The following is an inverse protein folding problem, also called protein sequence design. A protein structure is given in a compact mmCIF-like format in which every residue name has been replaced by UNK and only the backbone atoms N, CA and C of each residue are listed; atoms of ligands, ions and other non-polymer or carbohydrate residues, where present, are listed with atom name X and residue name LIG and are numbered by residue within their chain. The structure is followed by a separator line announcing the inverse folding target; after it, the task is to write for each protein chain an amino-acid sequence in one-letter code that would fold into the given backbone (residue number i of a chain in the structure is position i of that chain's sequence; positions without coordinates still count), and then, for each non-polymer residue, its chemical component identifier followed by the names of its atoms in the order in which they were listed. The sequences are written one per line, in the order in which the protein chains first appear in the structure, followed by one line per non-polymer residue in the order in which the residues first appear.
data_IF_018327676719
#
_entry.id   IF_018327676719
#
_cell.length_a   1.000
_cell.length_b   1.000
_cell.length_c   1.000
_cell.angle_alpha   90.00
_cell.angle_beta   90.00
_cell.angle_gamma   90.00
#
_symmetry.space_group_name_H-M   'P 1'
#
loop_
_entity.id
_entity.type
_entity.pdbx_description
1 polymer ?
#
# COMPACT_ATOMS: atom_id res chain seq x y z
N UNK A 1 -3.84 -34.18 -1.54
CA UNK A 1 -4.44 -33.59 -2.58
C UNK A 1 -3.65 -32.06 -2.89
N UNK A 2 -2.97 -31.99 -4.49
CA UNK A 2 -2.35 -30.92 -4.27
C UNK A 2 -3.81 -29.74 -4.60
N UNK A 3 -3.76 -29.00 -3.52
CA UNK A 3 -4.68 -27.61 -3.52
C UNK A 3 -3.83 -26.60 -4.36
N UNK A 4 -4.71 -26.65 -5.54
CA UNK A 4 -4.68 -25.23 -6.38
C UNK A 4 -4.69 -24.28 -5.61
N UNK A 5 -3.95 -23.44 -4.75
CA UNK A 5 -4.50 -21.98 -4.28
C UNK A 5 -4.74 -20.95 -5.47
N UNK A 6 -5.74 -20.37 -5.72
CA UNK A 6 -6.45 -20.33 -7.06
C UNK A 6 -5.75 -18.73 -6.94
N UNK A 7 -4.55 -17.89 -7.40
CA UNK A 7 -4.15 -17.15 -7.22
C UNK A 7 -4.94 -16.28 -8.40
N UNK A 8 -5.71 -15.34 -7.53
CA UNK A 8 -6.67 -14.11 -8.21
C UNK A 8 -6.25 -12.76 -8.16
N UNK A 9 -5.70 -12.03 -6.96
CA UNK A 9 -4.85 -11.23 -6.27
C UNK A 9 -4.01 -10.39 -7.46
N UNK A 10 -3.36 -11.12 -8.62
CA UNK A 10 -2.22 -10.92 -9.51
C UNK A 10 -3.27 -9.65 -10.81
N UNK A 11 -4.48 -9.94 -10.65
CA UNK A 11 -5.63 -9.26 -12.25
C UNK A 11 -5.99 -7.99 -11.86
N UNK A 12 -5.93 -7.99 -10.92
CA UNK A 12 -6.62 -6.33 -10.38
C UNK A 12 -6.06 -5.50 -10.37
N UNK A 13 -4.60 -5.24 -10.51
CA UNK A 13 -3.75 -4.86 -10.34
C UNK A 13 -2.98 -3.91 -11.85
N UNK A 14 -2.54 -4.93 -12.77
CA UNK A 14 -3.07 -4.67 -14.29
C UNK A 14 -4.14 -4.32 -14.86
N UNK A 15 -4.86 -4.78 -14.23
CA UNK A 15 -6.54 -4.53 -15.11
C UNK A 15 -6.56 -2.99 -14.91
N UNK A 16 -6.62 -2.31 -13.85
CA UNK A 16 -6.50 -0.98 -13.33
C UNK A 16 -5.84 0.01 -14.34
N UNK A 17 -4.61 -0.63 -14.13
CA UNK A 17 -3.48 0.16 -15.28
C UNK A 17 -3.93 0.58 -16.47
N UNK A 18 -4.29 -1.04 -16.89
CA UNK A 18 -4.53 -1.23 -18.27
C UNK A 18 -5.70 -0.49 -19.53
N UNK A 19 -7.07 -0.45 -17.65
CA UNK A 19 -8.17 0.44 -18.19
C UNK A 19 -7.90 2.35 -18.29
N UNK A 20 -7.07 2.79 -17.31
CA UNK A 20 -6.13 3.90 -17.27
C UNK A 20 -5.71 4.33 -18.86
N UNK A 21 -5.22 3.38 -19.61
CA UNK A 21 -4.51 3.47 -21.27
C UNK A 21 -5.38 3.43 -21.70
N UNK A 22 -6.57 2.72 -21.88
CA UNK A 22 -7.44 2.32 -22.77
C UNK A 22 -8.38 3.41 -22.67
N UNK A 23 -8.86 4.44 -21.54
CA UNK A 23 -9.87 5.56 -21.66
C UNK A 23 -8.88 6.75 -22.43
N UNK A 24 -7.57 6.78 -22.48
CA UNK A 24 -6.57 7.46 -23.06
C UNK A 24 -6.59 7.31 -24.40
N UNK A 25 -6.34 6.38 -24.81
CA UNK A 25 -6.23 5.92 -26.64
C UNK A 25 -8.20 6.35 -26.90
N UNK A 26 -9.10 6.31 -26.19
CA UNK A 26 -10.14 6.32 -27.24
C UNK A 26 -10.72 7.85 -27.43
N UNK A 27 -10.04 8.75 -26.48
CA UNK A 27 -10.48 9.86 -26.94
C UNK A 27 -9.27 10.43 -28.12
N UNK A 28 -8.16 9.90 -28.17
CA UNK A 28 -7.50 10.04 -29.68
C UNK A 28 -8.05 10.22 -31.11
N UNK A 29 -8.74 8.96 -31.13
CA UNK A 29 -9.73 8.23 -32.37
C UNK A 29 -10.77 8.97 -33.11
N UNK A 30 -11.46 10.04 -32.20
CA UNK A 30 -12.87 10.31 -32.90
C UNK A 30 -12.58 11.76 -33.31
N UNK A 31 -11.63 11.89 -34.47
CA UNK A 31 -11.45 13.32 -34.84
C UNK A 31 -10.38 13.41 -36.31
N UNK A 32 -11.25 12.34 -37.03
CA UNK A 32 -10.89 12.28 -38.78
C UNK A 32 -12.03 12.22 -39.27
N UNK A 33 -12.04 13.27 -39.88
CA UNK A 33 -13.44 13.41 -41.11
C UNK A 33 -12.66 13.80 -42.12
N UNK A 34 -12.80 13.30 -43.37
CA UNK A 34 -11.88 14.07 -44.90
C UNK A 34 -12.91 14.90 -45.24
N UNK A 35 -12.48 16.36 -45.32
CA UNK A 35 -13.41 17.20 -46.29
C UNK A 35 -13.41 16.66 -47.89
N UNK A 36 -14.75 17.10 -48.41
CA UNK A 36 -14.95 16.25 -49.58
C UNK A 36 -13.22 17.40 -50.75
N UNK A 37 -12.77 16.74 -51.40
CA UNK A 37 -12.30 17.50 -53.23
C UNK A 37 -13.80 17.82 -53.76
N UNK A 38 -13.56 19.42 -54.55
CA UNK A 38 -14.47 19.93 -55.15
C UNK A 38 -13.40 20.08 -56.51
N UNK A 39 -13.96 19.93 -57.76
CA UNK A 39 -13.36 20.29 -58.90
C UNK A 39 -12.71 21.34 -59.37
N UNK A 40 -12.16 21.12 -60.32
CA UNK A 40 -11.31 22.84 -60.88
C UNK A 40 -12.27 22.36 -62.11
N UNK A 41 -12.65 23.88 -62.87
CA UNK A 41 -12.68 24.07 -63.82
C UNK A 41 -12.80 25.87 -64.03
N UNK A 42 -11.85 26.42 -65.75
CA UNK A 42 -11.55 26.89 -65.38
C UNK A 42 -12.36 28.58 -65.91
N UNK A 43 -11.89 29.38 -66.01
CA UNK A 43 -12.38 30.55 -66.44
C UNK A 43 -11.28 31.95 -66.14
N UNK A 44 -10.85 32.38 -67.25
CA UNK A 44 -10.45 33.97 -67.81
C UNK A 44 -9.81 34.88 -66.74
N UNK A 45 -8.98 35.63 -67.67
CA UNK A 45 -8.32 36.80 -66.49
C UNK A 45 -9.41 38.05 -66.87
N UNK A 46 -9.02 39.51 -66.55
CA UNK A 46 -7.92 40.24 -66.67
C UNK A 46 -7.03 41.20 -65.62
N UNK A 47 -5.96 41.35 -66.49
CA UNK A 47 -4.95 42.32 -66.14
C UNK A 47 -5.48 43.25 -65.25
N UNK A 48 -4.44 43.90 -64.59
CA UNK A 48 -4.11 45.45 -64.47
C UNK A 48 -2.86 45.67 -63.35
N UNK A 49 -2.26 46.73 -63.83
CA UNK A 49 -0.64 47.19 -63.76
C UNK A 49 -0.15 47.44 -62.38
N UNK A 50 1.18 47.68 -62.44
CA UNK A 50 2.23 47.35 -62.00
C UNK A 50 2.20 49.04 -61.26
N UNK A 51 2.24 48.91 -59.81
CA UNK A 51 3.01 49.98 -59.02
C UNK A 51 3.29 49.20 -57.89
N UNK A 52 4.62 50.21 -57.62
CA UNK A 52 5.06 50.05 -56.14
C UNK A 52 6.29 48.67 -56.09
N UNK A 53 7.47 48.82 -56.12
CA UNK A 53 8.67 48.43 -55.74
C UNK A 53 9.06 49.34 -54.22
N UNK A 54 9.14 48.51 -53.25
CA UNK A 54 9.85 48.40 -51.89
C UNK A 54 10.33 47.45 -51.42
N UNK A 55 11.66 47.19 -51.11
CA UNK A 55 12.08 46.17 -50.39
C UNK A 55 12.08 46.82 -49.00
N UNK A 56 12.01 45.72 -48.37
CA UNK A 56 12.99 45.05 -47.07
C UNK A 56 12.39 45.84 -45.77
N UNK A 57 12.02 45.24 -44.99
CA UNK A 57 12.40 45.03 -43.62
C UNK A 57 11.77 43.90 -42.58
N UNK A 58 12.72 43.11 -42.02
CA UNK A 58 12.76 42.39 -40.92
C UNK A 58 12.01 42.76 -39.80
N UNK A 59 11.08 41.55 -39.47
CA UNK A 59 10.31 41.15 -38.15
C UNK A 59 10.13 39.96 -37.90
N UNK A 60 10.39 39.00 -37.55
CA UNK A 60 10.38 38.33 -36.21
C UNK A 60 9.52 37.44 -35.77
N UNK A 61 9.39 36.04 -35.67
CA UNK A 61 8.86 34.70 -35.96
C UNK A 61 8.42 34.84 -33.98
N UNK A 62 6.94 35.20 -34.16
CA UNK A 62 6.39 34.63 -32.44
C UNK A 62 6.12 33.38 -32.12
N UNK A 63 7.01 33.00 -31.15
CA UNK A 63 6.92 32.00 -30.77
C UNK A 63 6.14 31.50 -29.54
N UNK A 64 5.14 30.59 -29.41
CA UNK A 64 3.66 30.99 -28.79
C UNK A 64 4.25 30.14 -26.99
N UNK A 65 4.09 31.37 -26.11
CA UNK A 65 4.76 30.81 -25.17
C UNK A 65 2.98 30.40 -24.64
N UNK A 66 3.20 28.93 -24.04
CA UNK A 66 1.75 29.15 -22.87
C UNK A 66 2.33 27.96 -21.83
N UNK A 67 2.95 28.17 -20.58
CA UNK A 67 3.41 28.03 -19.47
C UNK A 67 3.33 29.33 -18.55
N UNK A 68 1.70 29.51 -17.75
CA UNK A 68 2.12 30.65 -16.45
C UNK A 68 2.76 30.10 -15.37
N UNK A 69 4.23 30.11 -15.47
CA UNK A 69 4.83 30.65 -14.10
C UNK A 69 5.58 31.98 -14.67
N UNK A 70 5.65 32.91 -14.38
CA UNK A 70 6.69 34.13 -14.17
C UNK A 70 8.14 33.45 -13.78
N UNK A 71 8.65 33.91 -15.03
CA UNK A 71 10.21 34.36 -14.88
C UNK A 71 10.36 35.12 -15.75
N UNK A 72 11.57 36.43 -14.78
CA UNK A 72 12.17 37.45 -15.34
C UNK A 72 12.02 38.08 -16.60
N UNK A 73 10.59 39.04 -16.84
CA UNK A 73 11.03 40.77 -16.39
C UNK A 73 9.88 41.51 -16.08
N UNK A 74 9.99 42.21 -14.67
CA UNK A 74 9.13 43.27 -14.36
C UNK A 74 8.30 42.75 -13.31
N UNK A 75 8.76 43.08 -11.89
CA UNK A 75 7.30 43.37 -10.91
C UNK A 75 5.93 44.07 -11.59
N UNK A 76 4.87 43.13 -11.83
CA UNK A 76 3.89 43.70 -12.14
C UNK A 76 3.71 44.67 -11.00
N UNK A 77 3.33 45.98 -10.97
CA UNK A 77 2.30 46.98 -10.17
C UNK A 77 1.27 46.64 -10.72
N UNK A 78 0.57 45.72 -10.21
CA UNK A 78 -0.99 45.64 -10.09
C UNK A 78 -0.94 43.88 -10.21
N UNK A 79 -1.49 43.71 -8.07
CA UNK A 79 -2.29 42.44 -8.40
C UNK A 79 -3.69 42.40 -8.24
N UNK A 80 -4.00 42.92 -9.51
CA UNK A 80 -5.60 43.02 -10.34
C UNK A 80 -5.04 42.48 -11.79
N UNK A 81 -6.13 41.42 -12.16
CA UNK A 81 -6.58 40.45 -12.78
C UNK A 81 -5.72 40.84 -14.49
N UNK A 82 -4.89 39.79 -14.10
CA UNK A 82 -4.43 39.02 -15.66
C UNK A 82 -6.02 38.51 -16.48
N UNK A 83 -6.04 39.61 -17.19
CA UNK A 83 -6.95 39.31 -18.41
C UNK A 83 -6.65 37.95 -18.84
N UNK A 84 -7.71 37.24 -18.90
CA UNK A 84 -7.37 35.39 -19.35
C UNK A 84 -8.68 35.44 -20.53
N UNK A 85 -8.11 36.63 -21.08
CA UNK A 85 -8.22 36.69 -22.90
C UNK A 85 -7.39 36.18 -23.64
N UNK A 86 -6.97 34.42 -23.70
CA UNK A 86 -7.07 33.93 -24.58
C UNK A 86 -7.15 32.86 -25.13
N UNK A 87 -7.64 32.84 -26.34
CA UNK A 87 -8.09 31.74 -27.24
C UNK A 87 -7.99 29.91 -26.19
N UNK A 88 -9.18 29.68 -26.14
CA UNK A 88 -9.20 28.19 -26.24
C UNK A 88 -8.95 27.38 -27.48
N UNK A 89 -7.05 27.63 -28.15
CA UNK A 89 -6.99 27.02 -29.17
C UNK A 89 -6.79 25.53 -29.07
N UNK A 90 -7.73 24.28 -29.00
CA UNK A 90 -7.78 23.42 -28.71
C UNK A 90 -6.48 22.27 -27.38
N UNK A 91 -6.02 22.83 -26.79
CA UNK A 91 -5.34 22.13 -25.85
C UNK A 91 -5.89 22.35 -24.36
N UNK A 92 -6.33 21.26 -23.94
CA UNK A 92 -6.49 21.47 -22.50
C UNK A 92 -5.37 21.30 -22.02
N UNK A 93 -4.41 22.13 -20.62
CA UNK A 93 -3.03 22.26 -20.42
C UNK A 93 -3.73 20.87 -19.20
N UNK A 94 -2.67 19.93 -19.56
CA UNK A 94 -1.96 18.96 -19.09
C UNK A 94 -1.32 19.14 -17.70
N UNK A 95 -1.20 18.64 -16.48
CA UNK A 95 -0.06 18.75 -15.78
C UNK A 95 -0.19 17.31 -14.88
N UNK A 96 1.49 17.19 -14.60
CA UNK A 96 1.52 15.51 -13.87
C UNK A 96 2.86 15.61 -13.16
N UNK A 97 3.42 14.42 -12.70
CA UNK A 97 4.85 13.98 -11.67
C UNK A 97 4.38 12.87 -11.74
N UNK A 98 6.02 12.22 -11.35
CA UNK A 98 6.13 11.04 -11.25
C UNK A 98 7.02 11.00 -9.81
N UNK A 99 7.05 9.90 -9.06
CA UNK A 99 7.92 10.15 -7.63
C UNK A 99 8.10 8.81 -7.54
N UNK A 100 9.40 8.62 -7.03
CA UNK A 100 9.35 7.45 -6.38
C UNK A 100 9.29 7.51 -4.81
N UNK A 101 9.29 6.72 -4.25
CA UNK A 101 9.08 6.23 -2.80
C UNK A 101 9.65 5.44 -2.29
N UNK A 102 9.93 5.61 -0.74
CA UNK A 102 10.89 4.95 0.41
C UNK A 102 10.49 5.10 1.79
N UNK A 103 8.97 4.37 1.83
CA UNK A 103 8.35 4.24 2.93
C UNK A 103 8.37 3.06 3.89
N UNK A 104 8.21 3.80 5.43
CA UNK A 104 7.65 3.08 6.48
C UNK A 104 6.90 3.02 6.74
N UNK A 105 5.91 2.02 7.44
CA UNK A 105 4.92 1.55 8.20
C UNK A 105 5.04 1.27 9.77
N UNK A 106 3.98 1.69 10.55
CA UNK A 106 3.74 1.07 11.90
C UNK A 106 4.46 -0.32 12.24
N UNK A 107 5.06 -1.05 13.07
CA UNK A 107 5.42 -2.03 13.08
C UNK A 107 4.33 -2.81 13.43
N UNK A 108 3.83 -4.05 13.19
CA UNK A 108 2.95 -4.95 13.52
C UNK A 108 3.30 -5.54 15.25
N UNK A 109 2.46 -5.31 15.78
CA UNK A 109 2.07 -5.89 17.57
C UNK A 109 1.41 -7.25 17.22
N UNK A 110 2.46 -8.61 17.63
CA UNK A 110 2.42 -9.43 17.39
C UNK A 110 2.27 -10.05 18.95
N UNK A 111 1.16 -11.39 19.40
CA UNK A 111 1.76 -12.29 20.63
C UNK A 111 2.95 -12.65 20.67
N UNK A 112 3.66 -13.31 21.24
CA UNK A 112 4.84 -13.76 21.35
C UNK A 112 4.94 -15.12 20.57
N UNK A 113 5.76 -15.77 19.29
CA UNK A 113 5.19 -16.41 18.22
C UNK A 113 5.97 -17.36 18.65
N UNK A 114 7.23 -17.49 18.58
CA UNK A 114 8.52 -18.44 18.99
C UNK A 114 9.33 -18.13 20.28
N UNK A 115 9.76 -18.99 20.87
CA UNK A 115 10.56 -19.00 22.48
C UNK A 115 11.60 -20.19 22.10
N UNK A 116 12.45 -19.67 22.85
CA UNK A 116 13.41 -20.57 23.19
C UNK A 116 13.43 -20.93 24.79
N UNK A 117 14.45 -21.84 25.36
CA UNK A 117 14.92 -21.51 26.80
C UNK A 117 16.29 -22.48 26.70
N UNK A 118 16.79 -21.69 28.18
CA UNK A 118 18.43 -22.56 28.16
C UNK A 118 19.09 -23.83 28.06
N UNK A 119 19.86 -23.89 27.90
CA UNK A 119 19.85 -25.29 27.42
C UNK A 119 20.20 -25.94 28.47
N UNK A 120 19.43 -27.56 29.21
CA UNK A 120 19.13 -28.34 30.50
C UNK A 120 18.07 -27.74 30.95
N UNK A 121 17.41 -27.24 30.32
CA UNK A 121 15.22 -26.84 31.11
C UNK A 121 14.67 -27.78 30.80
N UNK A 122 14.34 -28.29 31.96
CA UNK A 122 13.13 -29.16 31.66
C UNK A 122 12.22 -28.90 30.79
N UNK A 123 11.70 -30.06 29.91
CA UNK A 123 10.87 -30.33 28.84
C UNK A 123 9.41 -29.38 29.32
N UNK A 124 8.82 -30.27 30.76
CA UNK A 124 7.63 -29.77 30.98
C UNK A 124 7.77 -28.24 31.21
N UNK A 125 8.46 -27.31 31.26
CA UNK A 125 8.78 -25.95 31.18
C UNK A 125 9.27 -25.15 30.28
N UNK A 126 10.32 -25.65 29.68
CA UNK A 126 10.51 -25.45 28.18
C UNK A 126 9.45 -25.06 27.26
N UNK A 127 10.15 -23.12 26.61
CA UNK A 127 9.66 -22.35 25.95
C UNK A 127 8.25 -21.97 26.66
N UNK A 128 8.08 -22.12 28.20
CA UNK A 128 6.71 -21.47 28.68
C UNK A 128 7.21 -19.66 28.73
N UNK A 129 6.14 -19.19 28.45
CA UNK A 129 6.11 -17.58 28.87
C UNK A 129 6.14 -17.40 30.67
N UNK A 130 7.14 -16.42 31.20
CA UNK A 130 7.19 -16.12 32.25
C UNK A 130 8.27 -16.85 33.10
N UNK A 131 8.20 -18.42 32.55
CA UNK A 131 8.92 -19.13 32.77
C UNK A 131 11.16 -18.82 33.11
N UNK A 132 11.78 -19.64 33.88
CA UNK A 132 13.07 -18.51 33.96
C UNK A 132 13.95 -19.53 32.85
N UNK A 133 14.66 -19.06 32.19
CA UNK A 133 15.26 -18.99 31.53
C UNK A 133 14.51 -19.20 29.67
N UNK A 134 13.31 -18.67 29.83
CA UNK A 134 12.48 -18.72 28.74
C UNK A 134 13.09 -17.16 27.81
N UNK A 135 13.14 -17.32 26.67
CA UNK A 135 13.24 -16.02 25.70
C UNK A 135 12.63 -16.00 24.72
N UNK A 136 11.96 -15.02 24.03
CA UNK A 136 10.83 -14.62 23.14
C UNK A 136 12.06 -14.39 21.93
N UNK A 137 11.95 -15.19 20.87
CA UNK A 137 13.04 -15.03 19.72
C UNK A 137 12.37 -14.87 18.44
N UNK A 138 10.87 -14.47 18.70
CA UNK A 138 10.00 -13.68 17.48
C UNK A 138 8.91 -13.73 18.44
N UNK A 139 8.49 -12.21 17.89
CA UNK A 139 6.78 -11.52 18.04
C UNK A 139 7.42 -10.40 19.17
N UNK A 140 6.05 -9.59 19.54
CA UNK A 140 6.12 -8.06 19.66
C UNK A 140 5.87 -7.38 18.73
N UNK A 141 6.82 -6.08 18.92
CA UNK A 141 6.67 -5.71 17.89
C UNK A 141 7.24 -5.52 16.73
N UNK A 142 7.08 -6.13 15.38
CA UNK A 142 7.95 -6.88 14.24
C UNK A 142 7.38 -6.05 13.35
N UNK A 143 8.79 -4.88 12.95
CA UNK A 143 9.02 -4.01 11.87
C UNK A 143 8.97 -4.87 10.63
N UNK A 144 8.44 -4.58 9.21
CA UNK A 144 8.90 -4.82 8.09
C UNK A 144 9.77 -4.05 7.24
N UNK A 145 10.49 -4.67 6.21
CA UNK A 145 11.49 -3.84 5.17
C UNK A 145 10.52 -2.49 4.63
N UNK A 146 11.51 -1.79 4.68
CA UNK A 146 11.52 -0.16 4.30
C UNK A 146 10.78 -0.48 2.47
N UNK A 147 9.32 -0.06 2.41
CA UNK A 147 8.76 -0.33 1.39
C UNK A 147 9.22 0.67 -0.07
N UNK A 148 9.43 0.20 -1.00
CA UNK A 148 9.65 1.10 -2.39
C UNK A 148 8.33 0.85 -3.15
N UNK A 149 8.35 2.46 -3.75
CA UNK A 149 7.18 2.22 -4.43
C UNK A 149 6.94 3.39 -6.09
N UNK A 150 6.03 3.57 -6.39
CA UNK A 150 5.75 4.78 -7.23
C UNK A 150 4.49 5.45 -6.91
N UNK A 151 4.69 6.92 -7.39
CA UNK A 151 3.19 7.50 -7.35
C UNK A 151 2.92 8.48 -8.83
N UNK A 152 2.07 8.66 -9.15
CA UNK A 152 1.34 9.02 -10.32
C UNK A 152 0.29 10.44 -9.79
N UNK A 153 0.42 11.56 -10.57
CA UNK A 153 -0.28 12.29 -10.34
C UNK A 153 -0.44 12.69 -11.90
N UNK A 154 -1.22 13.12 -12.33
CA UNK A 154 -2.21 13.66 -13.71
C UNK A 154 -3.46 14.35 -13.51
N UNK A 155 -3.65 15.75 -14.07
CA UNK A 155 -4.59 16.61 -13.77
C UNK A 155 -4.58 17.38 -15.03
N UNK A 156 -5.62 17.89 -14.85
CA UNK A 156 -6.24 18.94 -16.09
C UNK A 156 -6.64 19.97 -15.88
N UNK A 157 -6.55 21.30 -16.62
CA UNK A 157 -7.25 22.43 -16.06
C UNK A 157 -8.24 22.75 -16.32
N UNK A 158 -9.22 22.87 -15.88
CA UNK A 158 -11.10 23.20 -16.90
C UNK A 158 -11.49 24.16 -17.07
N UNK A 159 -10.50 25.90 -17.02
CA UNK A 159 -10.82 27.19 -17.06
C UNK A 159 -9.49 27.40 -17.73
N UNK A 160 -9.16 28.72 -18.81
CA UNK A 160 -8.19 29.14 -19.49
C UNK A 160 -7.13 29.94 -18.25
N UNK A 161 -7.50 30.06 -16.73
CA UNK A 161 -6.81 31.01 -15.34
C UNK A 161 -6.45 29.98 -14.73
N UNK A 162 -6.58 28.75 -15.35
CA UNK A 162 -5.96 27.71 -14.33
C UNK A 162 -6.88 27.59 -13.11
N UNK A 163 -7.78 27.88 -13.07
CA UNK A 163 -8.71 28.53 -11.05
C UNK A 163 -8.78 27.06 -10.64
N UNK A 164 -9.96 25.86 -11.64
CA UNK A 164 -10.31 24.82 -11.52
C UNK A 164 -9.64 23.35 -12.56
N UNK A 165 -9.19 22.70 -11.55
CA UNK A 165 -8.82 21.71 -12.08
C UNK A 165 -9.42 20.02 -11.50
N UNK A 166 -9.19 19.47 -12.38
CA UNK A 166 -9.27 17.46 -12.10
C UNK A 166 -8.19 17.25 -12.04
N UNK A 167 -7.77 15.73 -10.90
CA UNK A 167 -6.55 15.48 -10.94
C UNK A 167 -6.72 14.22 -10.33
N UNK A 168 -5.91 13.07 -10.84
CA UNK A 168 -5.95 11.85 -10.36
C UNK A 168 -4.45 11.65 -9.18
N UNK A 169 -4.47 11.02 -8.17
CA UNK A 169 -2.95 10.96 -7.74
C UNK A 169 -3.19 9.17 -7.35
N UNK A 170 -2.46 8.61 -7.67
CA UNK A 170 -2.16 7.02 -7.15
C UNK A 170 -0.87 6.73 -6.95
N UNK A 171 -0.91 5.42 -5.42
CA UNK A 171 0.67 4.89 -5.22
C UNK A 171 0.19 3.64 -5.19
N UNK A 172 1.27 3.03 -5.54
CA UNK A 172 1.48 1.56 -4.82
C UNK A 172 2.86 1.17 -4.32
N UNK A 173 2.68 0.62 -3.58
CA UNK A 173 4.25 0.28 -2.27
C UNK A 173 4.60 -1.44 -2.82
N UNK A 174 5.94 -1.90 -2.97
CA UNK A 174 6.06 -2.99 -3.12
C UNK A 174 5.74 -3.72 -1.72
N UNK A 175 5.74 -5.12 -1.83
CA UNK A 175 5.18 -6.05 -0.48
C UNK A 175 6.42 -5.90 0.43
N UNK A 176 6.10 -5.32 1.58
CA UNK A 176 6.93 -5.56 2.59
C UNK A 176 6.87 -7.17 3.56
N UNK A 177 7.74 -7.40 3.67
CA UNK A 177 8.30 -8.70 4.63
C UNK A 177 9.19 -8.38 6.06
N UNK A 178 8.73 -9.67 6.63
CA UNK A 178 9.38 -9.81 7.84
C UNK A 178 9.23 -11.19 7.77
N UNK A 179 10.35 -11.77 7.99
CA UNK A 179 10.43 -13.02 7.80
C UNK A 179 11.29 -13.95 9.42
N UNK A 180 10.68 -15.17 9.79
CA UNK A 180 11.88 -15.77 11.02
C UNK A 180 11.60 -17.29 10.22
N UNK A 181 12.98 -17.59 10.50
CA UNK A 181 12.74 -19.13 10.33
C UNK A 181 13.97 -19.89 10.70
N UNK A 182 13.75 -21.08 12.36
CA UNK A 182 14.61 -21.34 12.75
C UNK A 182 14.05 -23.09 13.17
N UNK A 183 15.15 -23.56 13.33
CA UNK A 183 15.15 -24.89 13.54
C UNK A 183 16.12 -25.35 14.87
N UNK A 184 15.18 -27.03 15.19
CA UNK A 184 16.03 -27.67 16.07
C UNK A 184 17.53 -27.66 16.16
N UNK A 185 18.37 -27.28 15.27
CA UNK A 185 19.88 -27.72 14.59
C UNK A 185 20.08 -26.45 15.45
N UNK A 186 20.10 -25.27 15.62
CA UNK A 186 20.17 -23.59 15.81
C UNK A 186 19.77 -23.72 16.86
N UNK A 187 18.26 -23.56 17.04
CA UNK A 187 17.62 -23.70 18.35
C UNK A 187 17.33 -24.66 19.13
N UNK A 188 18.35 -25.44 20.02
CA UNK A 188 17.62 -26.91 20.44
C UNK A 188 16.36 -26.60 20.71
N UNK A 189 16.10 -25.75 22.05
CA UNK A 189 14.63 -25.60 22.43
C UNK A 189 13.60 -24.73 21.58
N UNK A 190 12.99 -25.11 20.84
CA UNK A 190 11.92 -24.61 19.73
C UNK A 190 10.65 -24.58 20.29
N UNK A 191 10.13 -23.48 20.66
CA UNK A 191 8.71 -23.83 20.99
C UNK A 191 7.97 -22.72 20.29
N UNK A 192 6.54 -22.54 20.17
CA UNK A 192 5.76 -21.86 20.38
C UNK A 192 5.04 -21.70 21.52
N UNK A 193 4.74 -20.76 22.54
CA UNK A 193 4.08 -20.60 23.51
C UNK A 193 2.24 -20.16 22.94
N UNK A 194 1.33 -20.43 24.32
CA UNK A 194 0.34 -20.17 23.65
C UNK A 194 -0.60 -20.09 25.46
N UNK A 195 -1.06 -19.42 25.58
CA UNK A 195 -2.10 -19.58 27.06
C UNK A 195 -3.06 -20.96 26.82
N UNK A 196 -2.78 -21.76 27.71
CA UNK A 196 -3.77 -22.88 27.48
C UNK A 196 -5.11 -22.64 28.04
N UNK A 197 -6.03 -22.49 27.52
CA UNK A 197 -7.23 -22.41 28.05
C UNK A 197 -8.49 -23.19 28.77
N UNK A 198 -7.68 -24.17 28.58
CA UNK A 198 -8.62 -25.54 29.17
C UNK A 198 -7.70 -25.69 30.86
N UNK A 199 -6.64 -25.40 31.05
CA UNK A 199 -5.88 -25.47 32.07
C UNK A 199 -5.33 -24.10 32.83
N UNK A 200 -5.57 -23.39 32.24
CA UNK A 200 -5.56 -21.55 32.88
C UNK A 200 -4.26 -20.68 33.29
N UNK A 201 -3.19 -21.67 32.25
CA UNK A 201 -1.77 -21.39 32.90
C UNK A 201 -0.93 -21.51 31.49
N UNK A 202 0.00 -20.80 31.44
CA UNK A 202 0.88 -20.33 30.11
C UNK A 202 1.83 -21.69 30.03
N UNK A 203 1.29 -22.35 28.61
CA UNK A 203 2.23 -23.64 27.50
C UNK A 203 3.26 -22.80 26.80
N UNK A 204 3.22 -24.34 26.27
CA UNK A 204 4.18 -24.01 25.39
C UNK A 204 4.13 -24.98 24.06
N UNK A 205 4.22 -25.41 22.94
CA UNK A 205 4.30 -25.94 21.63
C UNK A 205 5.94 -26.15 21.45
N UNK A 206 6.23 -27.69 21.78
CA UNK A 206 7.65 -27.94 21.50
C UNK A 206 7.57 -28.77 19.68
N UNK A 207 8.55 -27.57 19.26
CA UNK A 207 8.74 -28.17 17.61
C UNK A 207 10.13 -28.37 17.98
N UNK A 208 11.23 -28.45 18.66
CA UNK A 208 12.10 -28.95 19.14
C UNK A 208 12.95 -29.24 20.60
N UNK A 209 13.01 -30.07 21.19
CA UNK A 209 13.98 -30.50 21.94
C UNK A 209 14.84 -31.68 22.30
N UNK A 210 16.22 -31.75 22.81
CA UNK A 210 17.24 -32.46 22.65
C UNK A 210 16.92 -33.70 22.89
N UNK A 211 17.52 -34.06 21.90
CA UNK A 211 17.37 -35.74 21.93
C UNK A 211 15.87 -36.56 21.74
N UNK A 212 15.03 -35.91 21.88
CA UNK A 212 13.63 -36.16 21.38
C UNK A 212 12.81 -35.64 20.87
N UNK A 213 12.94 -34.64 19.72
CA UNK A 213 12.20 -33.53 19.09
C UNK A 213 12.97 -32.92 17.89
N UNK A 214 12.66 -33.17 17.14
CA UNK A 214 13.64 -32.34 16.04
C UNK A 214 12.44 -31.62 14.61
N UNK A 215 12.74 -30.04 14.34
CA UNK A 215 11.35 -29.80 14.14
C UNK A 215 12.07 -28.32 13.31
N UNK A 216 11.30 -27.20 13.00
CA UNK A 216 11.28 -26.15 12.50
C UNK A 216 10.12 -25.13 12.55
N UNK A 217 10.14 -23.90 12.61
CA UNK A 217 9.08 -22.95 12.72
C UNK A 217 9.39 -21.97 11.53
N UNK A 218 8.67 -21.57 11.22
CA UNK A 218 9.02 -20.18 9.99
C UNK A 218 7.72 -19.95 9.70
N UNK A 219 7.57 -18.59 9.93
CA UNK A 219 6.91 -17.42 9.94
C UNK A 219 6.88 -16.23 9.12
N UNK A 220 6.08 -15.67 8.08
CA UNK A 220 6.04 -14.69 7.54
C UNK A 220 4.80 -13.68 7.79
N UNK A 221 5.48 -12.56 7.72
CA UNK A 221 4.30 -11.49 7.93
C UNK A 221 4.63 -10.66 6.56
N UNK A 222 3.79 -10.64 6.07
CA UNK A 222 3.82 -9.81 4.38
C UNK A 222 2.37 -8.45 4.45
N UNK A 223 2.94 -7.51 3.94
CA UNK A 223 2.50 -6.61 3.89
C UNK A 223 2.09 -5.55 2.48
N UNK A 224 1.12 -5.08 1.73
CA UNK A 224 1.05 -4.35 0.49
C UNK A 224 -0.14 -3.43 1.06
N UNK A 225 0.10 -2.18 0.19
CA UNK A 225 -0.38 -0.54 0.73
C UNK A 225 -0.28 -0.11 -0.97
N UNK A 226 -1.68 0.65 -0.80
CA UNK A 226 -1.61 1.13 -2.56
C UNK A 226 -3.29 1.96 -2.32
N UNK A 227 -2.76 3.02 -3.27
CA UNK A 227 -3.96 3.90 -2.79
C UNK A 227 -4.02 4.47 -4.04
N UNK A 228 -5.43 5.51 -4.24
CA UNK A 228 -6.13 6.36 -5.47
C UNK A 228 -6.93 7.23 -4.75
N UNK A 229 -6.40 8.84 -5.07
CA UNK A 229 -7.44 9.82 -4.69
C UNK A 229 -7.73 10.63 -6.45
N UNK A 230 -9.06 11.26 -6.66
CA UNK A 230 -9.53 11.39 -7.89
C UNK A 230 -9.84 12.96 -6.78
N UNK A 231 -9.36 14.10 -6.95
CA UNK A 231 -10.11 15.49 -6.43
C UNK A 231 -10.13 16.63 -7.41
N UNK A 232 -10.87 17.42 -6.96
CA UNK A 232 -10.68 18.57 -7.96
C UNK A 232 -10.33 19.98 -7.12
N UNK A 233 -9.03 20.36 -7.46
CA UNK A 233 -8.93 21.71 -6.99
C UNK A 233 -9.01 23.12 -7.64
N UNK A 234 -9.72 23.74 -6.58
CA UNK A 234 -9.89 25.35 -6.55
C UNK A 234 -9.13 26.54 -6.07
N UNK A 235 -8.43 26.98 -6.67
CA UNK A 235 -7.70 28.23 -6.66
C UNK A 235 -7.98 29.18 -5.33
N UNK A 236 -8.14 29.48 -4.17
CA UNK A 236 -8.16 29.96 -2.86
C UNK A 236 -7.16 31.81 -2.94
N UNK A 237 -6.32 31.65 -3.18
CA UNK A 237 -5.72 32.64 -3.55
C UNK A 237 -4.22 32.06 -4.23
N UNK A 238 -4.06 33.43 -5.30
CA UNK A 238 -2.60 33.45 -6.03
C UNK A 238 -1.58 34.75 -5.99
N UNK A 239 -0.58 34.50 -5.33
CA UNK A 239 0.30 36.05 -5.47
C UNK A 239 1.26 36.03 -6.81
N UNK A 240 1.97 36.25 -6.68
CA UNK A 240 3.15 36.39 -7.09
C UNK A 240 4.10 35.38 -7.73
N UNK A 241 4.90 34.60 -6.35
CA UNK A 241 5.30 33.81 -6.42
C UNK A 241 5.07 32.39 -5.39
N UNK A 242 3.22 32.13 -5.02
CA UNK A 242 2.45 31.54 -4.44
C UNK A 242 0.99 31.32 -4.77
N UNK A 243 0.82 29.95 -4.61
CA UNK A 243 -1.00 29.76 -5.07
C UNK A 243 -1.04 28.66 -3.71
N UNK A 244 -2.42 28.95 -3.42
CA UNK A 244 -2.97 28.29 -2.49
C UNK A 244 -4.45 27.74 -3.00
N UNK A 245 -4.58 26.16 -3.61
CA UNK A 245 -5.77 25.99 -3.79
C UNK A 245 -6.07 24.66 -2.62
N UNK A 246 -8.10 24.83 -2.19
CA UNK A 246 -8.88 23.57 -1.73
C UNK A 246 -8.82 22.56 -2.50
N UNK A 247 -8.68 21.76 -1.92
CA UNK A 247 -9.05 19.95 -2.42
C UNK A 247 -10.63 19.57 -2.06
N UNK A 248 -11.31 19.04 -3.41
CA UNK A 248 -12.08 18.03 -3.02
C UNK A 248 -12.13 16.85 -3.64
N UNK A 249 -12.23 15.97 -2.95
CA UNK A 249 -12.41 14.68 -4.07
C UNK A 249 -13.03 13.34 -3.25
N UNK A 250 -12.00 12.25 -3.56
CA UNK A 250 -12.64 11.57 -3.23
C UNK A 250 -11.15 10.22 -3.23
N UNK A 251 -11.15 9.35 -2.40
CA UNK A 251 -9.99 8.54 -1.65
C UNK A 251 -10.45 6.88 -1.63
N UNK A 252 -9.77 6.10 -2.43
CA UNK A 252 -9.44 4.77 -1.70
C UNK A 252 -7.95 4.69 -1.17
N UNK A 253 -8.40 3.39 -0.45
CA UNK A 253 -6.57 2.90 0.43
C UNK A 253 -6.65 1.76 0.47
N UNK A 254 -5.59 0.67 -0.04
CA UNK A 254 -5.58 -0.72 0.07
C UNK A 254 -4.94 -0.82 1.10
N UNK A 255 -5.10 -1.90 2.61
CA UNK A 255 -3.87 -2.30 2.97
C UNK A 255 -4.46 -3.74 3.09
N UNK A 256 -3.59 -4.84 2.95
CA UNK A 256 -3.43 -6.35 3.22
C UNK A 256 -2.60 -6.54 3.77
N UNK A 257 -2.50 -7.59 4.34
CA UNK A 257 -1.64 -8.34 5.16
C UNK A 257 -1.65 -9.45 5.56
N UNK A 258 -0.65 -10.61 5.33
CA UNK A 258 -0.94 -11.87 5.54
C UNK A 258 -0.02 -12.27 6.82
N UNK A 259 -0.15 -12.95 7.62
CA UNK A 259 0.66 -13.63 8.89
C UNK A 259 0.49 -15.20 8.18
N UNK A 260 1.31 -15.89 7.59
CA UNK A 260 1.44 -17.57 7.80
C UNK A 260 2.45 -17.95 8.48
N UNK A 261 2.03 -19.21 9.48
CA UNK A 261 3.11 -19.63 10.49
C UNK A 261 3.03 -21.30 9.73
N UNK A 262 4.24 -21.69 9.44
CA UNK A 262 4.79 -23.21 9.02
C UNK A 262 5.31 -23.67 10.42
N UNK A 263 5.09 -25.03 10.83
CA UNK A 263 5.83 -25.42 11.84
C UNK A 263 5.90 -26.62 11.62
N UNK A 264 7.22 -27.70 11.40
CA UNK A 264 6.78 -29.34 12.01
C UNK A 264 7.72 -29.95 12.84
N UNK A 265 7.51 -31.04 13.25
CA UNK A 265 8.29 -31.51 14.33
C UNK A 265 8.12 -33.16 13.87
N UNK A 266 9.36 -34.08 14.56
CA UNK A 266 9.16 -35.24 14.34
C UNK A 266 9.91 -35.58 15.74
N UNK A 267 8.96 -36.86 16.34
CA UNK A 267 9.73 -37.57 17.37
C UNK A 267 10.58 -38.47 17.09
N UNK A 268 11.95 -38.04 17.63
CA UNK A 268 13.37 -39.10 17.66
C UNK A 268 13.53 -40.26 18.74
N UNK A 269 12.91 -39.74 19.83
CA UNK A 269 13.33 -40.96 20.96
C UNK A 269 12.28 -41.80 20.44
N UNK A 270 13.20 -43.36 20.03
CA UNK A 270 13.33 -44.71 19.46
C UNK A 270 12.74 -45.45 21.09
N UNK A 271 12.31 -44.80 22.16
CA UNK A 271 11.94 -45.62 23.00
C UNK A 271 10.58 -44.67 23.90
N UNK A 272 9.93 -43.93 23.02
CA UNK A 272 8.76 -43.21 23.00
C UNK A 272 7.70 -43.76 22.00
N UNK A 273 6.39 -43.91 22.09
CA UNK A 273 5.66 -45.11 21.60
C UNK A 273 5.12 -43.87 20.10
N UNK A 274 5.42 -42.64 20.04
CA UNK A 274 5.49 -41.53 19.30
C UNK A 274 6.75 -41.55 18.27
N UNK A 275 7.81 -42.38 18.47
CA UNK A 275 9.00 -42.09 17.63
C UNK A 275 8.67 -42.61 15.97
N UNK A 276 9.22 -41.31 15.10
CA UNK A 276 8.78 -41.53 13.64
C UNK A 276 7.39 -41.24 13.59
N UNK A 277 6.97 -40.56 14.16
CA UNK A 277 5.59 -39.91 13.94
C UNK A 277 6.13 -38.21 13.41
N UNK A 278 5.85 -37.56 12.53
CA UNK A 278 5.71 -35.91 12.08
C UNK A 278 4.90 -35.33 12.22
N UNK A 279 4.41 -34.39 12.97
CA UNK A 279 3.29 -33.47 13.02
C UNK A 279 3.86 -31.90 12.23
N UNK A 280 3.07 -31.77 11.06
CA UNK A 280 3.41 -30.77 10.24
C UNK A 280 1.69 -29.93 10.65
N UNK A 281 1.90 -28.25 10.90
CA UNK A 281 0.97 -27.83 11.05
C UNK A 281 1.21 -25.94 10.23
N UNK A 282 0.07 -25.61 10.21
CA UNK A 282 -0.26 -24.49 9.11
C UNK A 282 -1.76 -23.66 9.84
N UNK A 283 -0.72 -22.44 9.90
CA UNK A 283 -1.95 -21.54 10.75
C UNK A 283 -1.52 -19.91 9.86
N UNK A 284 -2.67 -19.37 9.24
CA UNK A 284 -2.69 -18.34 8.36
C UNK A 284 -4.03 -17.51 8.87
N UNK A 285 -3.73 -15.51 9.02
CA UNK A 285 -4.14 -14.83 9.25
C UNK A 285 -4.50 -13.71 8.35
N UNK A 286 -4.72 -13.67 7.24
CA UNK A 286 -5.07 -13.27 6.40
C UNK A 286 -6.27 -11.86 6.66
N UNK A 287 -5.96 -10.35 6.34
CA UNK A 287 -6.80 -9.53 6.93
C UNK A 287 -6.47 -8.37 5.98
N UNK A 288 -7.56 -7.75 5.27
CA UNK A 288 -8.06 -7.06 4.21
C UNK A 288 -8.61 -5.77 4.80
N UNK A 289 -8.26 -4.70 4.10
CA UNK A 289 -8.52 -3.34 4.54
C UNK A 289 -9.31 -2.43 3.12
N UNK A 290 -10.23 -2.09 3.54
CA UNK A 290 -10.57 -1.24 1.99
C UNK A 290 -11.39 -0.52 2.38
N UNK A 291 -10.64 1.53 2.42
CA UNK A 291 -11.25 2.60 2.58
C UNK A 291 -12.01 3.06 1.91
N UNK A 292 -12.84 3.54 1.71
CA UNK A 292 -13.69 4.33 0.60
C UNK A 292 -13.97 5.58 1.04
N UNK A 293 -13.46 7.22 0.91
CA UNK A 293 -14.13 8.02 1.30
C UNK A 293 -13.93 9.27 0.83
N UNK A 294 -14.87 10.54 1.06
CA UNK A 294 -14.50 11.63 0.68
C UNK A 294 -13.11 12.28 1.27
N UNK A 295 -12.81 13.39 0.49
CA UNK A 295 -11.47 14.23 0.46
C UNK A 295 -11.91 15.22 0.84
N UNK A 296 -11.31 15.96 1.88
CA UNK A 296 -10.75 17.47 1.68
C UNK A 296 -10.03 17.92 2.28
N UNK A 297 -9.20 19.28 1.20
CA UNK A 297 -7.80 19.69 1.84
C UNK A 297 -7.25 20.83 1.38
N UNK A 298 -6.24 21.26 1.12
CA UNK A 298 -5.11 22.42 1.05
C UNK A 298 -4.08 21.78 -0.16
N UNK A 299 -3.45 22.60 -1.18
CA UNK A 299 -2.57 22.60 -1.50
C UNK A 299 -1.92 23.56 -1.54
N UNK A 300 -0.68 23.81 -1.71
CA UNK A 300 0.61 25.22 -1.99
C UNK A 300 1.14 24.77 -2.74
N UNK A 301 1.67 26.00 -3.55
CA UNK A 301 3.05 25.89 -4.39
C UNK A 301 3.49 27.63 -4.26
N UNK A 302 4.46 27.20 -3.98
CA UNK A 302 5.16 28.25 -3.83
C UNK A 302 6.89 28.32 -4.65
N UNK A 303 7.26 29.74 -5.35
CA UNK A 303 8.59 29.42 -5.85
C UNK A 303 9.07 30.61 -5.46
N UNK A 304 10.43 30.24 -5.21
CA UNK A 304 11.61 31.58 -4.97
C UNK A 304 12.93 31.07 -5.74
N UNK A 305 13.32 32.01 -6.86
CA UNK A 305 14.62 31.69 -7.74
C UNK A 305 13.96 30.46 -8.25
N UNK A 306 15.07 29.72 -7.87
CA UNK A 306 15.14 27.77 -8.39
C UNK A 306 14.17 27.63 -7.27
N UNK A 307 14.05 27.62 -6.28
CA UNK A 307 13.36 26.39 -5.02
C UNK A 307 12.03 26.99 -5.21
N UNK A 308 11.26 25.57 -5.59
CA UNK A 308 9.82 25.21 -4.86
C UNK A 308 9.86 24.78 -3.83
N UNK A 309 8.23 24.92 -3.36
CA UNK A 309 7.98 24.61 -1.91
C UNK A 309 6.65 24.26 -2.31
N UNK A 310 6.29 23.19 -2.45
CA UNK A 310 4.81 21.93 -2.46
C UNK A 310 4.72 21.21 -0.98
N UNK A 311 3.23 22.40 -0.63
CA UNK A 311 2.66 21.44 0.43
C UNK A 311 1.33 21.15 -0.40
N UNK A 312 0.96 19.26 0.51
CA UNK A 312 -0.46 19.10 0.46
C UNK A 312 -0.94 18.11 1.47
N UNK A 313 -1.92 18.94 2.19
CA UNK A 313 -2.82 18.16 3.55
C UNK A 313 -4.21 18.26 3.44
N UNK A 314 -4.47 16.69 3.34
CA UNK A 314 -5.97 16.08 3.09
C UNK A 314 -6.36 15.82 4.27
N UNK A 315 -7.82 15.50 4.72
CA UNK A 315 -8.02 14.26 5.48
C UNK A 315 -9.78 14.10 5.01
N UNK A 316 -9.51 12.73 4.64
CA UNK A 316 -10.54 11.86 3.86
C UNK A 316 -11.43 11.19 5.13
N UNK A 317 -12.69 11.45 5.30
CA UNK A 317 -13.57 10.47 6.10
C UNK A 317 -14.49 9.38 5.35
N UNK A 318 -14.81 8.28 5.52
CA UNK A 318 -15.21 7.11 4.71
C UNK A 318 -15.80 5.83 5.84
N UNK A 319 -16.12 5.04 4.61
CA UNK A 319 -16.06 3.54 5.66
C UNK A 319 -14.50 2.62 5.30
N UNK A 320 -14.37 2.40 5.74
CA UNK A 320 -13.57 0.96 5.92
C UNK A 320 -14.30 -0.35 6.11
N UNK A 321 -14.06 -0.91 5.17
CA UNK A 321 -14.34 -2.33 5.07
C UNK A 321 -13.33 -3.08 5.18
N UNK A 322 -12.81 -3.85 6.42
CA UNK A 322 -12.40 -4.91 6.93
C UNK A 322 -12.53 -6.25 6.94
N UNK A 323 -11.93 -7.34 6.52
CA UNK A 323 -11.74 -8.51 6.37
C UNK A 323 -11.24 -9.45 6.94
N UNK A 324 -11.45 -10.28 7.59
CA UNK A 324 -9.98 -11.40 8.18
C UNK A 324 -10.29 -12.60 7.92
N UNK A 325 -9.54 -13.34 7.17
CA UNK A 325 -9.43 -14.74 6.96
C UNK A 325 -8.62 -15.80 7.49
N UNK A 326 -9.26 -16.42 8.38
CA UNK A 326 -8.57 -17.06 9.38
C UNK A 326 -8.77 -18.42 8.75
N UNK A 327 -7.87 -19.45 8.11
CA UNK A 327 -7.42 -20.81 8.20
C UNK A 327 -6.22 -21.39 8.88
N UNK A 328 -6.44 -22.94 8.86
CA UNK A 328 -5.29 -23.27 9.38
C UNK A 328 -5.79 -25.02 9.08
N UNK A 329 -4.55 -26.10 9.27
CA UNK A 329 -4.95 -27.37 9.29
C UNK A 329 -3.39 -27.60 9.66
N UNK A 330 -3.70 -29.11 10.46
CA UNK A 330 -2.41 -29.88 10.96
C UNK A 330 -2.57 -31.43 10.26
N UNK A 331 -1.46 -31.81 9.94
CA UNK A 331 -0.85 -33.30 9.25
C UNK A 331 -0.48 -34.06 10.42
N UNK A 332 -0.55 -35.50 11.02
CA UNK A 332 -0.01 -35.91 11.65
C UNK A 332 -0.17 -37.04 10.61
N UNK A 333 1.51 -37.44 10.69
CA UNK A 333 2.29 -38.64 10.01
C UNK A 333 3.13 -39.70 11.29
N UNK A 334 1.97 -40.76 11.34
CA UNK A 334 2.69 -41.66 12.09
C UNK A 334 3.68 -42.28 10.97
N UNK A 335 4.69 -43.16 11.82
CA UNK A 335 5.70 -43.79 11.20
C UNK A 335 5.16 -44.79 10.60
N UNK A 336 5.84 -44.87 9.40
CA UNK A 336 5.08 -46.30 8.44
C UNK A 336 3.49 -45.73 7.94
N UNK A 337 3.30 -45.08 8.03
CA UNK A 337 1.76 -44.99 7.72
C UNK A 337 1.51 -43.74 7.16
N UNK A 338 -0.04 -43.60 6.00
CA UNK A 338 0.12 -42.33 5.76
C UNK A 338 -1.01 -41.31 6.92
N UNK A 339 -0.53 -40.03 6.46
CA UNK A 339 -0.79 -38.66 7.16
C UNK A 339 -2.07 -38.50 7.16
N UNK A 340 -2.33 -38.17 8.28
CA UNK A 340 -4.18 -37.50 8.71
C UNK A 340 -4.44 -36.17 8.80
N UNK A 341 -4.65 -35.70 7.42
CA UNK A 341 -5.43 -34.19 7.74
C UNK A 341 -6.11 -33.98 8.60
N UNK A 342 -6.20 -32.84 10.03
CA UNK A 342 -7.14 -32.39 11.00
C UNK A 342 -7.42 -30.53 10.27
N UNK A 343 -8.73 -30.30 10.76
CA UNK A 343 -8.84 -29.10 10.90
C UNK A 343 -8.04 -28.24 11.48
N UNK A 344 -7.54 -27.12 11.47
CA UNK A 344 -6.86 -26.26 12.24
C UNK A 344 -5.38 -26.49 12.31
N UNK A 345 -4.80 -25.37 12.72
CA UNK A 345 -3.57 -25.40 13.27
C UNK A 345 -3.01 -25.14 14.65
N UNK A 346 -2.21 -24.47 15.49
CA UNK A 346 -1.54 -24.07 16.64
C UNK A 346 -2.92 -23.10 17.32
N UNK A 347 -2.72 -22.06 16.19
CA UNK A 347 -3.61 -20.70 16.63
C UNK A 347 -5.01 -21.14 15.55
N UNK A 348 -5.12 -21.86 14.78
CA UNK A 348 -6.18 -21.39 14.08
C UNK A 348 -7.10 -22.77 14.44
N UNK A 349 -8.12 -22.59 14.94
CA UNK A 349 -9.12 -24.06 15.42
C UNK A 349 -10.26 -24.14 15.16
N UNK A 350 -11.44 -25.01 15.03
CA UNK A 350 -12.70 -24.77 14.82
C UNK A 350 -13.50 -23.69 15.35
N UNK A 351 -12.96 -23.24 16.52
CA UNK A 351 -13.73 -21.98 17.17
C UNK A 351 -13.44 -21.00 16.59
N UNK A 352 -12.06 -20.63 15.36
CA UNK A 352 -12.20 -19.17 15.05
C UNK A 352 -11.59 -19.50 13.13
N UNK A 353 -11.49 -20.33 12.88
CA UNK A 353 -11.55 -20.51 11.03
C UNK A 353 -12.64 -20.23 11.30
N UNK A 354 -12.54 -19.18 10.01
CA UNK A 354 -13.67 -18.54 8.92
C UNK A 354 -13.04 -17.40 8.24
N UNK A 355 -14.48 -16.62 7.71
CA UNK A 355 -14.36 -15.32 7.09
C UNK A 355 -15.44 -14.39 8.18
N UNK A 356 -14.44 -13.34 8.27
CA UNK A 356 -15.20 -12.47 9.19
C UNK A 356 -15.06 -10.72 8.61
N UNK A 357 -15.94 -10.15 8.37
CA UNK A 357 -15.82 -8.80 7.97
C UNK A 357 -16.61 -7.67 9.25
N UNK A 358 -16.37 -6.49 9.26
CA UNK A 358 -17.30 -5.65 9.67
C UNK A 358 -16.46 -4.01 9.42
N UNK A 359 -17.53 -2.80 9.35
CA UNK A 359 -17.52 -2.14 8.33
C UNK A 359 -17.34 -0.36 9.76
N UNK A 360 -15.93 0.05 9.50
CA UNK A 360 -16.49 1.05 10.45
C UNK A 360 -15.90 2.00 9.72
N UNK A 361 -16.37 3.44 10.79
CA UNK A 361 -16.14 4.81 10.17
C UNK A 361 -15.10 4.91 10.30
N UNK A 362 -14.05 5.75 9.33
CA UNK A 362 -12.80 5.91 9.66
C UNK A 362 -12.20 7.31 8.94
N UNK A 363 -11.11 7.73 9.56
CA UNK A 363 -10.58 9.25 8.96
C UNK A 363 -9.14 9.28 8.99
N UNK A 364 -8.95 9.78 7.40
CA UNK A 364 -7.63 9.45 7.51
C UNK A 364 -6.77 10.99 6.86
N UNK A 365 -5.89 11.63 8.01
CA UNK A 365 -4.99 12.53 7.59
C UNK A 365 -4.06 12.56 6.49
N UNK A 366 -4.01 13.24 5.88
CA UNK A 366 -2.38 12.80 5.23
C UNK A 366 -2.18 14.49 4.78
N UNK A 367 -0.04 14.22 5.08
CA UNK A 367 0.30 15.69 5.07
C UNK A 367 1.42 15.25 4.01
N UNK A 368 1.89 15.96 3.31
CA UNK A 368 2.98 15.77 2.48
C UNK A 368 3.94 17.17 1.93
N UNK A 369 4.95 17.61 2.43
CA UNK A 369 5.80 18.36 2.33
C UNK A 369 7.36 18.15 1.13
N UNK A 370 7.19 18.95 -0.29
CA UNK A 370 8.00 18.62 -0.88
C UNK A 370 9.20 20.01 -1.26
N UNK A 371 10.17 19.79 -1.31
CA UNK A 371 11.09 20.56 -1.78
C UNK A 371 12.01 20.63 -3.10
N UNK A 372 11.45 21.29 -3.92
CA UNK A 372 12.31 20.94 -5.54
C UNK A 372 13.13 22.33 -5.74
N UNK A 373 13.86 21.93 -6.65
CA UNK A 373 14.98 22.43 -7.41
C UNK A 373 14.76 22.23 -8.70
N UNK A 374 15.08 23.37 -9.73
CA UNK A 374 14.97 23.65 -10.83
C UNK A 374 16.47 23.28 -11.51
N UNK A 375 16.43 22.46 -12.09
CA UNK A 375 18.03 22.35 -12.57
C UNK A 375 18.14 22.65 -14.04
N UNK A 376 16.96 22.98 -14.85
CA UNK A 376 16.67 23.49 -15.93
C UNK A 376 15.03 24.25 -16.12
N UNK A 377 15.11 25.31 -16.80
CA UNK A 377 13.84 25.57 -16.96
C UNK A 377 12.54 24.78 -16.89
N UNK A 378 12.52 23.74 -17.48
CA UNK A 378 11.87 22.47 -17.76
C UNK A 378 11.71 20.99 -17.05
N UNK A 379 12.97 21.05 -16.01
CA UNK A 379 12.64 19.95 -15.28
C UNK A 379 12.91 20.13 -13.58
N UNK A 380 12.61 19.88 -12.90
CA UNK A 380 12.71 20.22 -11.57
C UNK A 380 13.00 18.58 -10.70
N UNK A 381 14.28 18.70 -10.09
CA UNK A 381 13.80 17.45 -8.95
C UNK A 381 13.47 18.04 -8.08
N UNK A 382 13.04 16.81 -6.90
CA UNK A 382 12.04 17.32 -5.78
C UNK A 382 12.53 16.28 -5.26
N UNK A 383 12.54 16.71 -3.82
CA UNK A 383 12.59 15.73 -2.44
C UNK A 383 11.28 15.91 -1.71
N UNK A 384 10.60 15.28 -1.05
CA UNK A 384 9.57 14.97 0.08
C UNK A 384 9.18 14.10 1.51
N UNK A 385 8.83 14.49 2.31
CA UNK A 385 7.82 13.58 2.76
C UNK A 385 6.50 13.75 2.94
N UNK A 386 6.11 11.98 2.86
CA UNK A 386 4.81 12.43 3.58
C UNK A 386 4.62 11.19 4.91
N UNK A 387 3.52 11.85 5.09
CA UNK A 387 2.89 10.64 6.82
C UNK A 387 1.45 10.82 6.55
N UNK A 388 0.98 9.75 6.60
CA UNK A 388 -0.26 9.07 6.58
C UNK A 388 -0.72 7.77 7.58
N UNK A 389 -1.69 8.86 8.28
CA UNK A 389 -2.37 8.26 9.52
C UNK A 389 -4.14 7.35 9.29
N UNK A 390 -4.61 6.56 9.68
CA UNK A 390 -5.61 5.90 9.52
C UNK A 390 -6.01 5.78 11.18
N UNK A 391 -6.92 5.78 11.63
CA UNK A 391 -7.34 5.71 13.10
C UNK A 391 -8.18 4.32 13.43
N UNK A 392 -8.73 3.70 12.54
CA UNK A 392 -9.03 2.16 12.58
C UNK A 392 -8.72 1.16 11.21
N UNK A 393 -7.85 0.25 11.82
CA UNK A 393 -7.12 -0.31 10.48
C UNK A 393 -7.18 -1.83 11.58
N UNK A 394 -7.49 -3.12 10.79
CA UNK A 394 -7.33 -4.27 11.68
C UNK A 394 -6.26 -4.81 10.80
N UNK A 395 -5.15 -5.27 11.78
CA UNK A 395 -3.66 -6.16 11.35
C UNK A 395 -3.80 -7.90 11.96
N UNK A 396 -3.43 -8.50 11.29
CA UNK A 396 -3.17 -9.90 11.88
C UNK A 396 -2.55 -10.16 13.46
N UNK A 397 -1.91 -9.37 14.00
CA UNK A 397 -1.68 -8.84 15.55
C UNK A 397 -2.76 -9.10 16.28
N UNK A 398 -3.81 -8.42 15.55
CA UNK A 398 -5.23 -8.08 16.37
C UNK A 398 -5.82 -9.26 16.11
N UNK A 399 -6.34 -10.01 15.06
CA UNK A 399 -7.05 -11.01 15.21
C UNK A 399 -6.09 -12.68 16.33
N UNK A 400 -5.08 -12.59 16.33
CA UNK A 400 -4.70 -13.48 16.47
C UNK A 400 -4.64 -13.49 18.15
N UNK A 401 -5.45 -14.54 18.60
CA UNK A 401 -6.20 -14.97 19.94
C UNK A 401 -4.81 -16.16 20.04
N UNK A 402 -3.94 -16.02 21.16
CA UNK A 402 -3.47 -16.75 22.02
C UNK A 402 -3.54 -17.89 22.98
N UNK A 403 -4.87 -17.56 23.39
CA UNK A 403 -6.05 -18.34 24.35
C UNK A 403 -5.86 -19.76 23.02
N UNK A 404 -5.51 -20.61 23.87
CA UNK A 404 -6.05 -22.07 22.82
C UNK A 404 -6.02 -23.66 23.65
N UNK A 405 -6.94 -23.99 23.27
CA UNK A 405 -7.86 -24.83 23.62
C UNK A 405 -7.16 -26.20 22.93
N UNK A 406 -6.17 -27.24 23.26
CA UNK A 406 -5.89 -28.32 22.21
C UNK A 406 -6.80 -29.52 22.63
N UNK A 407 -7.55 -29.44 23.44
CA UNK A 407 -8.86 -30.65 23.40
C UNK A 407 -9.34 -30.85 21.89
N UNK A 408 -9.41 -29.33 21.45
CA UNK A 408 -10.00 -29.45 19.92
C UNK A 408 -9.78 -29.83 19.09
N UNK A 409 -8.52 -30.19 18.86
CA UNK A 409 -7.55 -30.86 18.01
C UNK A 409 -7.27 -32.47 18.09
N UNK A 410 -7.38 -32.64 19.56
CA UNK A 410 -7.19 -33.99 20.27
C UNK A 410 -8.60 -34.93 20.11
N UNK A 411 -9.48 -34.46 19.65
CA UNK A 411 -11.25 -35.17 20.45
C UNK A 411 -12.33 -34.03 20.59
N UNK A 412 -13.35 -34.51 21.38
CA UNK A 412 -14.39 -33.32 21.66
C UNK A 412 -14.23 -32.56 22.36
N UNK A 413 -14.36 -30.92 22.13
CA UNK A 413 -14.15 -29.86 22.57
C UNK A 413 -14.33 -30.25 23.99
N UNK A 414 -13.79 -29.61 25.62
CA UNK A 414 -13.88 -30.37 26.50
C UNK A 414 -13.05 -28.55 27.03
N UNK A 415 -14.41 -27.76 28.02
CA UNK A 415 -13.78 -26.44 28.08
C UNK A 415 -14.13 -25.49 27.58
N UNK A 416 -13.41 -23.93 27.77
CA UNK A 416 -13.69 -23.02 26.83
C UNK A 416 -13.25 -23.20 25.24
N UNK A 417 -14.26 -22.92 24.12
CA UNK A 417 -13.61 -22.74 22.93
C UNK A 417 -12.90 -21.41 22.52
N UNK A 418 -11.71 -22.20 22.62
CA UNK A 418 -10.85 -20.89 21.95
C UNK A 418 -9.36 -21.49 21.28
N UNK A 419 -8.85 -20.90 20.01
CA UNK A 419 -9.18 -19.78 20.36
C UNK A 419 -10.46 -19.13 19.57
N UNK A 420 -10.38 -17.78 19.93
CA UNK A 420 -11.92 -17.03 19.63
C UNK A 420 -11.54 -16.13 18.40
N UNK A 421 -12.49 -15.90 17.66
CA UNK A 421 -12.08 -14.76 16.84
C UNK A 421 -12.47 -13.57 17.42
N UNK A 422 -12.09 -12.29 17.42
CA UNK A 422 -12.46 -10.79 17.86
C UNK A 422 -11.82 -9.72 17.01
N UNK A 423 -12.89 -9.32 16.28
CA UNK A 423 -12.64 -8.03 15.41
C UNK A 423 -11.77 -6.49 16.87
N UNK A 424 -10.54 -6.86 16.72
CA UNK A 424 -9.87 -5.62 17.43
C UNK A 424 -9.27 -4.85 16.15
N UNK A 425 -9.54 -3.66 16.03
CA UNK A 425 -8.87 -2.02 15.45
C UNK A 425 -7.98 -1.48 16.22
N UNK A 426 -7.05 -1.06 15.10
CA UNK A 426 -6.03 0.15 15.78
C UNK A 426 -5.99 1.11 14.85
N UNK A 427 -5.29 2.03 15.52
CA UNK A 427 -4.05 3.27 14.89
C UNK A 427 -3.05 2.53 13.86
N UNK A 428 -3.01 3.01 12.33
CA UNK A 428 -1.87 2.92 12.01
C UNK A 428 -1.55 4.06 10.56
N UNK A 429 -0.06 4.05 10.61
CA UNK A 429 0.40 5.11 9.65
C UNK A 429 1.59 4.28 9.08
N UNK A 430 1.79 5.58 7.81
CA UNK A 430 2.59 5.27 6.61
C UNK A 430 3.02 6.46 6.82
N UNK A 431 4.85 6.43 6.44
CA UNK A 431 5.49 7.84 6.19
C UNK A 431 6.58 7.51 5.45
N UNK A 432 6.89 8.71 5.19
CA UNK A 432 8.45 8.16 3.95
C UNK A 432 8.66 9.25 3.12
N UNK A 433 9.80 9.28 2.33
CA UNK A 433 10.50 10.09 1.72
C UNK A 433 10.01 10.16 0.22
N UNK A 434 9.79 11.04 -0.88
CA UNK A 434 9.55 11.07 -1.98
C UNK A 434 10.61 11.27 -2.85
N UNK A 435 10.58 11.27 -3.97
CA UNK A 435 11.65 11.70 -4.90
C UNK A 435 10.91 11.63 -6.16
N UNK A 436 11.07 12.97 -6.36
CA UNK A 436 9.85 13.47 -7.68
C UNK A 436 11.03 13.95 -8.93
N UNK A 437 10.33 13.51 -9.97
CA UNK A 437 10.96 14.68 -11.63
C UNK A 437 9.70 14.91 -12.11
N UNK A 438 9.88 15.92 -12.22
CA UNK A 438 8.51 17.07 -12.51
C UNK A 438 9.57 17.61 -14.11
N UNK A 439 8.64 17.04 -14.98
CA UNK A 439 8.19 17.80 -16.73
C UNK A 439 7.32 18.90 -16.54
N UNK A 440 8.09 19.76 -16.64
CA UNK A 440 7.34 20.99 -17.34
C UNK A 440 7.26 21.34 -18.86
N UNK A 441 6.19 21.34 -19.48
CA UNK A 441 6.30 21.09 -21.43
C UNK A 441 5.48 22.45 -21.54
#
# INVERSE_FOLDING_TARGET
MKATVNRRSFGTSVLILTLCLSFASQAAAQRDNPLRRGSADGGQFPEFTDDQIQQTSFLDESSHDTSVVVSEDGCCDSCGDISCNGCWHGCIPVWGSIEYLLWWQQDANLPPMATTSAAGTDRNVAGILGESGTEIIWGGDVATDALSGGRLTVGVWLDPCARIGIAGRGFALQQGSAEFSADSTTVPILARPFFNAFTGVEDAFLYGYPAELTGSVDIALESEVHGIQTFLRHELRRGCNYRIDSVLGYRYLGVSESLQINSATEFIDSSESQFGTVIEQFDLFDVENDFNGGEIGIMGHSVDGRWTLDFHATVSLGEMRQRATVAGSSVVTPAGLPGTELIGGLLTQESNIGIYEANHFTVIPEASFTLGYFITPRLDLSVGYTFLYVNRLSRPGQVVDHEVNLTQQTGPLEGPARPEFVFRDSDYWLQGLNIGLNLRY
#
